data_IF_229243911365
#
_entry.id   IF_229243911365
#
_cell.length_a   1.000
_cell.length_b   1.000
_cell.length_c   1.000
_cell.angle_alpha   90.00
_cell.angle_beta   90.00
_cell.angle_gamma   90.00
#
_symmetry.space_group_name_H-M   'P 1'
#
loop_
_entity.id
_entity.type
_entity.pdbx_description
1 polymer ?
#
# COMPACT_ATOMS: atom_id res chain seq x y z
N UNK A 1 -18.00 2.74 28.89
CA UNK A 1 -17.55 1.58 27.85
C UNK A 1 -18.14 1.79 26.40
N UNK A 2 -17.53 2.64 25.97
CA UNK A 2 -18.20 2.88 24.54
C UNK A 2 -17.28 2.11 23.53
N UNK A 3 -18.31 1.72 22.77
CA UNK A 3 -17.64 0.48 21.43
C UNK A 3 -17.94 1.55 19.98
N UNK A 4 -16.73 1.59 19.65
CA UNK A 4 -16.21 2.24 18.51
C UNK A 4 -17.58 0.98 17.27
N UNK A 5 -18.54 1.64 16.99
CA UNK A 5 -19.17 0.89 15.82
C UNK A 5 -18.89 1.63 14.84
N UNK A 6 -18.20 0.81 13.78
CA UNK A 6 -17.89 1.28 12.55
C UNK A 6 -19.04 2.21 11.99
N UNK A 7 -18.54 3.07 11.54
CA UNK A 7 -20.13 3.68 11.01
C UNK A 7 -20.61 2.64 9.43
N UNK A 8 -22.02 2.86 9.71
CA UNK A 8 -22.91 1.10 9.03
C UNK A 8 -23.04 1.93 7.44
N UNK A 9 -21.68 2.10 6.79
CA UNK A 9 -22.01 2.52 5.28
C UNK A 9 -21.28 0.86 5.33
N UNK A 10 -22.34 0.06 3.88
CA UNK A 10 -22.23 -1.27 3.15
C UNK A 10 -21.12 -0.76 2.29
N UNK A 11 -19.95 -1.71 3.15
CA UNK A 11 -18.61 -2.00 2.09
C UNK A 11 -19.36 -2.31 0.51
N UNK A 12 -18.95 -1.45 -0.07
CA UNK A 12 -19.09 -2.24 -2.18
C UNK A 12 -18.10 -3.19 -2.06
N UNK A 13 -18.98 -4.23 -2.03
CA UNK A 13 -18.40 -5.21 -3.15
C UNK A 13 -16.88 -4.86 -3.69
N UNK A 14 -15.79 -5.89 -2.86
CA UNK A 14 -14.42 -5.11 -4.13
C UNK A 14 -14.44 -5.51 -5.42
N UNK A 15 -14.22 -5.28 -6.10
CA UNK A 15 -14.37 -5.29 -7.50
C UNK A 15 -13.20 -6.37 -7.93
N UNK A 16 -12.80 -7.35 -7.82
CA UNK A 16 -11.27 -8.33 -8.02
C UNK A 16 -11.19 -8.02 -9.49
N UNK A 17 -12.67 -8.22 -10.22
CA UNK A 17 -12.00 -8.07 -11.69
C UNK A 17 -10.87 -6.72 -12.35
N UNK A 18 -11.65 -5.75 -11.46
CA UNK A 18 -11.16 -4.36 -11.95
C UNK A 18 -9.73 -4.15 -11.14
N UNK A 19 -9.25 -4.85 -10.01
CA UNK A 19 -8.46 -5.08 -9.30
C UNK A 19 -6.88 -5.86 -9.82
N UNK A 20 -7.66 -6.90 -10.90
CA UNK A 20 -6.98 -7.71 -11.51
C UNK A 20 -6.64 -6.79 -12.86
N UNK A 21 -6.98 -6.72 -13.62
CA UNK A 21 -7.18 -5.84 -14.48
C UNK A 21 -5.94 -4.81 -14.18
N UNK A 22 -5.87 -4.09 -13.44
CA UNK A 22 -5.18 -2.86 -13.26
C UNK A 22 -3.94 -3.90 -12.40
N UNK A 23 -3.83 -4.79 -12.22
CA UNK A 23 -2.43 -5.17 -11.61
C UNK A 23 -1.66 -5.97 -12.68
N UNK A 24 -2.96 -6.22 -13.72
CA UNK A 24 -2.41 -7.32 -14.91
C UNK A 24 -1.87 -8.87 -14.29
N UNK A 25 -2.77 -9.27 -13.11
CA UNK A 25 -2.88 -10.54 -12.87
C UNK A 25 -4.46 -11.24 -12.93
N UNK A 26 -4.28 -12.55 -12.74
CA UNK A 26 -5.85 -13.41 -12.72
C UNK A 26 -6.46 -13.07 -11.51
N UNK A 27 -7.69 -13.09 -11.88
CA UNK A 27 -8.80 -12.29 -11.10
C UNK A 27 -8.71 -13.64 -9.46
N UNK A 28 -8.47 -15.05 -10.07
CA UNK A 28 -7.88 -15.74 -8.37
C UNK A 28 -6.92 -14.92 -8.17
N UNK A 29 -5.68 -14.74 -8.69
CA UNK A 29 -4.86 -14.18 -7.91
C UNK A 29 -5.06 -13.12 -6.88
N UNK A 30 -5.92 -12.21 -7.74
CA UNK A 30 -5.69 -10.76 -6.98
C UNK A 30 -7.07 -11.22 -5.71
N UNK A 31 -8.15 -11.85 -5.58
CA UNK A 31 -9.21 -12.73 -4.67
C UNK A 31 -8.11 -13.15 -3.60
N UNK A 32 -7.05 -14.14 -3.79
CA UNK A 32 -6.21 -15.23 -3.28
C UNK A 32 -5.68 -14.12 -2.20
N UNK A 33 -4.94 -12.66 -3.06
CA UNK A 33 -4.12 -12.24 -2.33
C UNK A 33 -4.52 -10.99 -0.93
N UNK A 34 -5.96 -10.71 -1.64
CA UNK A 34 -6.42 -9.67 -0.77
C UNK A 34 -7.50 -10.83 0.19
N UNK A 35 -7.98 -12.03 0.24
CA UNK A 35 -8.42 -12.68 1.18
C UNK A 35 -7.62 -12.97 2.20
N UNK A 36 -6.04 -13.44 1.63
CA UNK A 36 -5.38 -13.93 2.62
C UNK A 36 -4.44 -13.07 3.23
N UNK A 37 -4.22 -11.64 2.86
CA UNK A 37 -3.65 -10.59 3.19
C UNK A 37 -4.80 -9.92 4.79
N UNK A 38 -5.79 -10.11 4.49
CA UNK A 38 -7.00 -9.91 5.24
C UNK A 38 -7.45 -10.82 6.48
N UNK A 39 -7.49 -12.04 5.96
CA UNK A 39 -7.52 -12.68 6.92
C UNK A 39 -6.15 -12.99 7.97
N UNK A 40 -4.75 -12.28 7.49
CA UNK A 40 -3.62 -13.06 8.39
C UNK A 40 -3.94 -11.40 9.18
N UNK A 41 -4.40 -10.24 8.90
CA UNK A 41 -4.67 -9.07 9.45
C UNK A 41 -5.26 -9.58 10.99
N UNK A 42 -6.89 -9.71 10.38
CA UNK A 42 -7.74 -10.11 11.38
C UNK A 42 -7.57 -11.25 12.48
N UNK A 43 -6.82 -12.39 12.14
CA UNK A 43 -6.06 -13.38 13.05
C UNK A 43 -4.69 -12.32 13.76
N UNK A 44 -4.27 -11.82 13.21
CA UNK A 44 -3.47 -10.79 14.66
C UNK A 44 -4.12 -9.86 15.18
N UNK A 45 -4.92 -9.08 14.52
CA UNK A 45 -5.78 -8.19 15.36
C UNK A 45 -6.67 -8.79 16.35
N UNK A 46 -7.24 -9.71 16.58
CA UNK A 46 -8.01 -11.07 17.22
C UNK A 46 -7.02 -11.63 18.45
N UNK A 47 -6.03 -11.32 17.92
CA UNK A 47 -4.99 -12.00 19.34
C UNK A 47 -4.26 -10.72 19.90
N UNK A 48 -4.90 -9.72 19.87
CA UNK A 48 -4.15 -8.43 20.57
C UNK A 48 -2.66 -8.20 19.92
N UNK A 49 -1.84 -8.66 18.53
CA UNK A 49 -0.56 -8.61 18.49
C UNK A 49 -0.42 -7.11 17.76
N UNK A 50 0.25 -6.08 18.17
CA UNK A 50 0.88 -5.49 17.04
C UNK A 50 1.58 -5.82 15.79
N UNK A 51 0.50 -5.30 14.60
CA UNK A 51 1.04 -5.15 13.31
C UNK A 51 1.16 -4.23 12.50
N UNK A 52 2.73 -4.13 11.55
CA UNK A 52 2.80 -3.61 10.96
C UNK A 52 2.33 -4.22 9.64
N UNK A 53 1.35 -3.44 8.63
CA UNK A 53 1.21 -3.73 7.33
C UNK A 53 1.93 -2.97 6.65
N UNK A 54 2.90 -3.14 5.60
CA UNK A 54 3.36 -2.45 4.50
C UNK A 54 2.51 -2.65 3.01
N UNK A 55 1.80 -1.67 2.91
CA UNK A 55 1.34 -1.25 1.76
C UNK A 55 2.59 -0.87 0.62
N UNK A 56 3.26 -1.82 -0.23
CA UNK A 56 4.08 -1.54 -1.05
C UNK A 56 4.02 -0.60 -2.01
N UNK A 57 5.08 0.54 -2.26
CA UNK A 57 4.71 1.79 -2.99
C UNK A 57 3.94 3.00 -2.44
N UNK A 58 3.16 2.42 -1.20
CA UNK A 58 2.47 3.85 -0.70
C UNK A 58 3.02 4.19 0.60
N UNK A 59 3.59 2.84 1.58
CA UNK A 59 3.17 3.40 3.22
C UNK A 59 3.44 2.24 4.02
N UNK A 60 3.44 2.58 5.07
CA UNK A 60 3.22 1.20 6.29
C UNK A 60 2.49 1.95 6.97
N UNK A 61 0.93 0.77 7.68
CA UNK A 61 0.17 0.73 8.76
C UNK A 61 0.75 0.04 9.67
N UNK A 62 0.93 1.07 11.09
CA UNK A 62 1.30 0.68 11.84
C UNK A 62 -0.12 0.32 12.91
N UNK A 63 -0.32 -0.91 13.57
CA UNK A 63 -1.65 -1.08 14.23
C UNK A 63 -0.40 -1.46 15.70
N UNK A 64 -0.86 -0.07 16.97
CA UNK A 64 -0.21 -0.59 18.49
C UNK A 64 -1.21 -0.55 19.38
N UNK A 65 -1.51 -1.49 19.85
CA UNK A 65 -2.64 -1.96 20.98
C UNK A 65 -4.13 -0.77 20.16
N UNK A 66 -4.70 -0.02 20.37
CA UNK A 66 -5.45 0.60 20.37
C UNK A 66 -5.56 2.09 19.24
N UNK A 67 -3.92 2.31 19.30
CA UNK A 67 -3.04 3.18 18.11
C UNK A 67 -3.02 2.50 16.63
N UNK A 68 -3.73 3.28 16.05
CA UNK A 68 -3.69 3.04 14.37
C UNK A 68 -2.73 4.20 13.72
N UNK A 69 -1.75 3.97 13.29
CA UNK A 69 -0.92 5.16 12.60
C UNK A 69 -0.55 5.17 11.10
N UNK A 70 -0.86 5.62 9.80
CA UNK A 70 -0.58 5.69 8.71
C UNK A 70 0.78 6.17 8.34
N UNK A 71 1.91 5.72 8.27
CA UNK A 71 2.69 6.69 7.24
C UNK A 71 3.43 6.37 5.90
N UNK A 72 3.36 7.40 4.90
CA UNK A 72 3.30 6.97 3.42
C UNK A 72 4.82 7.44 3.30
N UNK A 73 5.33 6.84 1.92
CA UNK A 73 6.30 6.64 1.39
C UNK A 73 6.60 8.14 0.45
N UNK A 74 7.66 9.13 1.09
CA UNK A 74 7.83 10.32 0.18
C UNK A 74 7.13 10.35 -1.38
N UNK A 75 7.94 9.02 -1.99
CA UNK A 75 7.42 8.78 -3.72
C UNK A 75 6.10 8.41 -3.79
N UNK A 76 5.17 8.19 -3.16
CA UNK A 76 3.69 7.81 -2.94
C UNK A 76 2.91 9.04 -3.12
N UNK A 77 3.51 10.21 -2.07
CA UNK A 77 2.96 11.65 -1.78
C UNK A 77 3.50 12.40 -2.81
N UNK A 78 4.61 12.32 -3.27
CA UNK A 78 4.81 13.05 -4.49
C UNK A 78 4.26 12.67 -5.87
N UNK A 79 3.76 11.24 -6.23
CA UNK A 79 3.04 11.22 -6.94
C UNK A 79 1.43 11.70 -7.25
N UNK A 80 0.87 11.41 -6.14
CA UNK A 80 -0.16 12.36 -6.14
C UNK A 80 -0.50 13.50 -5.80
N UNK A 81 0.20 14.54 -4.93
CA UNK A 81 0.57 15.81 -5.09
C UNK A 81 1.26 16.94 -5.96
N UNK A 82 2.02 15.66 -6.21
CA UNK A 82 3.12 16.61 -7.05
C UNK A 82 4.23 16.75 -6.60
N UNK A 83 5.49 17.21 -7.35
CA UNK A 83 6.68 17.53 -6.22
C UNK A 83 6.72 18.85 -5.57
N UNK A 84 6.84 19.75 -6.26
CA UNK A 84 6.45 21.06 -5.88
C UNK A 84 5.19 21.56 -5.00
N UNK A 85 3.92 20.77 -4.66
CA UNK A 85 3.22 20.59 -3.37
C UNK A 85 3.10 20.14 -2.49
N UNK A 86 3.84 19.30 -2.81
CA UNK A 86 4.36 18.17 -1.57
C UNK A 86 5.88 18.91 -0.54
N UNK A 87 6.63 19.20 -1.06
CA UNK A 87 7.94 20.23 -0.95
C UNK A 87 6.89 21.53 0.02
N UNK A 88 6.32 21.96 -0.65
CA UNK A 88 5.72 23.37 -0.11
C UNK A 88 5.11 22.98 1.49
N UNK A 89 4.25 21.50 0.95
CA UNK A 89 3.36 21.19 1.75
C UNK A 89 4.15 20.82 3.20
N UNK A 90 5.15 19.71 3.19
CA UNK A 90 6.31 18.88 4.44
C UNK A 90 6.77 20.31 5.01
N UNK A 91 7.11 21.57 3.97
CA UNK A 91 7.64 22.54 4.62
C UNK A 91 7.17 23.42 5.67
N UNK A 92 6.08 23.86 5.03
CA UNK A 92 4.84 24.64 6.00
C UNK A 92 4.73 23.87 7.00
N UNK A 93 3.84 22.23 6.92
CA UNK A 93 3.61 22.01 8.11
C UNK A 93 4.61 21.12 8.80
N UNK A 94 5.34 20.68 8.63
CA UNK A 94 6.86 20.48 9.36
C UNK A 94 7.13 21.61 10.20
N UNK A 95 7.08 22.59 9.74
CA UNK A 95 6.95 24.06 10.67
C UNK A 95 6.06 24.36 11.76
N UNK A 96 4.69 24.02 11.27
CA UNK A 96 3.21 24.02 12.44
C UNK A 96 3.29 22.80 12.74
N UNK A 97 4.05 21.57 12.71
CA UNK A 97 3.56 20.48 13.08
C UNK A 97 4.94 19.10 12.95
N UNK A 98 5.79 19.63 13.98
CA UNK A 98 6.90 19.14 13.39
C UNK A 98 6.77 17.06 13.97
N UNK A 99 5.76 16.69 14.51
CA UNK A 99 5.31 15.38 14.15
C UNK A 99 4.99 15.15 12.79
N UNK A 100 4.46 15.35 12.07
CA UNK A 100 4.13 15.81 10.45
C UNK A 100 5.33 15.15 9.38
N UNK A 101 6.74 15.02 9.57
CA UNK A 101 7.87 14.77 9.49
C UNK A 101 7.88 12.61 10.09
N UNK A 102 7.33 12.04 11.04
CA UNK A 102 7.05 10.81 11.24
C UNK A 102 5.86 10.46 10.34
N UNK A 103 5.30 10.86 9.66
CA UNK A 103 4.68 10.14 8.95
C UNK A 103 5.14 9.97 7.38
N UNK A 104 6.48 10.58 7.28
CA UNK A 104 7.34 10.57 6.14
C UNK A 104 8.40 9.02 6.08
N UNK A 105 7.95 7.97 5.50
CA UNK A 105 9.02 7.01 5.80
C UNK A 105 10.18 7.46 4.32
N UNK A 106 11.37 7.08 4.29
CA UNK A 106 12.14 6.90 3.40
C UNK A 106 12.13 5.68 2.86
N UNK A 107 12.48 5.09 1.70
CA UNK A 107 11.86 3.65 1.65
C UNK A 107 13.26 2.74 1.81
N UNK A 108 14.30 3.38 2.62
CA UNK A 108 15.26 2.73 2.82
C UNK A 108 15.61 2.30 4.27
N UNK A 109 14.66 3.49 5.15
CA UNK A 109 14.56 3.09 6.39
C UNK A 109 14.40 1.78 6.73
N UNK A 110 15.32 0.98 7.48
CA UNK A 110 14.65 -0.55 7.73
C UNK A 110 13.23 -0.27 8.54
N UNK A 111 13.02 -1.31 7.88
CA UNK A 111 11.36 -1.78 8.43
C UNK A 111 11.85 -2.39 9.57
N UNK A 112 12.79 -3.22 9.97
CA UNK A 112 13.29 -3.25 11.18
C UNK A 112 12.87 -2.29 12.11
N UNK A 113 13.02 -0.82 12.18
CA UNK A 113 13.08 0.05 13.18
C UNK A 113 11.51 0.62 13.55
N UNK A 114 10.43 -0.01 12.63
CA UNK A 114 9.35 0.73 13.01
C UNK A 114 8.60 -0.13 13.56
N UNK A 115 8.71 -1.18 14.03
CA UNK A 115 8.05 -2.52 14.93
C UNK A 115 9.06 -2.69 16.08
N UNK A 116 9.35 -2.20 17.15
CA UNK A 116 10.24 -3.15 18.13
C UNK A 116 9.70 -4.50 18.88
N UNK A 117 8.10 -4.67 17.99
CA UNK A 117 7.89 -6.35 19.04
C UNK A 117 5.99 -6.51 17.98
N UNK A 118 6.32 -5.86 17.22
CA UNK A 118 4.94 -6.62 15.81
C UNK A 118 5.31 -7.79 14.96
N UNK A 119 4.05 -8.21 14.40
CA UNK A 119 3.59 -9.26 13.09
C UNK A 119 4.09 -7.93 11.75
N UNK A 120 5.11 -8.49 11.30
CA UNK A 120 5.21 -7.76 9.92
C UNK A 120 4.08 -8.52 8.77
N UNK A 121 2.98 -7.71 8.30
CA UNK A 121 2.68 -8.27 6.88
C UNK A 121 2.99 -7.40 5.64
N UNK A 122 3.02 -7.83 4.39
CA UNK A 122 3.39 -6.90 3.34
C UNK A 122 2.53 -7.36 2.17
N UNK A 123 1.62 -6.43 1.47
CA UNK A 123 0.97 -6.13 0.45
C UNK A 123 1.24 -5.41 -0.72
N UNK A 124 1.27 -6.30 -1.88
CA UNK A 124 0.73 -7.51 -2.08
C UNK A 124 2.24 -8.32 -1.67
N UNK A 125 1.57 -9.76 -1.34
CA UNK A 125 2.73 -10.98 -1.35
C UNK A 125 2.37 -11.43 -2.49
N UNK A 126 1.62 -11.20 -3.21
CA UNK A 126 1.67 -11.53 -4.89
C UNK A 126 3.02 -10.97 -5.31
N UNK A 127 4.06 -11.76 -6.14
CA UNK A 127 5.19 -11.64 -7.02
C UNK A 127 4.01 -10.99 -8.55
N UNK A 128 4.23 -9.96 -8.76
CA UNK A 128 3.21 -9.07 -10.04
C UNK A 128 4.68 -9.43 -10.69
N UNK A 129 4.32 -10.52 -11.66
CA UNK A 129 5.89 -10.33 -12.84
C UNK A 129 5.09 -9.19 -13.71
N UNK A 130 6.08 -8.55 -13.92
CA UNK A 130 5.82 -7.79 -15.08
C UNK A 130 5.36 -8.27 -16.32
N UNK A 131 4.21 -8.23 -16.73
CA UNK A 131 4.01 -9.16 -17.82
C UNK A 131 4.65 -8.08 -18.89
N UNK A 132 5.79 -8.87 -19.76
CA UNK A 132 5.90 -8.27 -20.88
C UNK A 132 5.25 -8.25 -21.99
N UNK A 133 4.14 -7.30 -22.00
CA UNK A 133 3.21 -7.26 -23.13
C UNK A 133 4.46 -6.88 -24.49
N UNK A 134 4.50 -8.17 -25.22
CA UNK A 134 5.23 -8.17 -26.50
C UNK A 134 4.88 -6.46 -27.23
N UNK A 135 6.37 -5.70 -27.24
CA UNK A 135 5.80 -5.18 -28.10
C UNK A 135 6.15 -5.87 -29.21
N UNK A 136 4.62 -5.79 -30.33
CA UNK A 136 4.96 -5.89 -31.56
C UNK A 136 5.11 -4.96 -32.20
N UNK A 137 6.30 -5.38 -32.88
CA UNK A 137 6.98 -4.62 -33.70
C UNK A 137 6.01 -4.58 -34.70
N UNK A 138 5.97 -3.53 -35.14
CA UNK A 138 5.36 -3.97 -37.07
C UNK A 138 6.79 -4.06 -38.22
N UNK A 139 6.55 -5.10 -38.50
CA UNK A 139 7.61 -5.11 -39.55
C UNK A 139 7.25 -4.65 -40.72
N UNK A 140 8.14 -3.54 -40.82
CA UNK A 140 8.11 -2.67 -41.63
C UNK A 140 8.81 -3.48 -42.91
N UNK A 141 8.27 -2.70 -44.02
CA UNK A 141 8.18 -3.74 -45.71
C UNK A 141 9.41 -3.90 -46.13
N UNK A 142 8.99 -5.56 -46.69
CA UNK A 142 10.15 -5.65 -47.62
C UNK A 142 9.65 -5.74 -48.87
N UNK A 143 10.64 -4.83 -49.83
CA UNK A 143 10.33 -4.95 -51.20
C UNK A 143 9.93 -5.91 -52.42
N UNK A 144 9.57 -5.69 -53.23
CA UNK A 144 8.94 -7.21 -54.07
C UNK A 144 10.76 -7.25 -55.24
N UNK A 145 11.16 -8.44 -55.21
CA UNK A 145 11.99 -9.00 -55.99
C UNK A 145 11.46 -9.90 -56.46
#
# INVERSE_FOLDING_TARGET
VGFFFPGNKELEPLKCSKVALEASVSRQKADSCIRGTASLLSRCLGKGENVALILKDVGVLLIEGPKVRMRFYYQFLERLCGKENLEKAVFKASAWVPQLRDMVVSPVAPVASLTFTGRVIIFPECVIHPCRCRRRVPLLGMPPG
#
